data_IF_486902524553
#
_entry.id   IF_486902524553
#
_cell.length_a   1.000
_cell.length_b   1.000
_cell.length_c   1.000
_cell.angle_alpha   90.00
_cell.angle_beta   90.00
_cell.angle_gamma   90.00
#
_symmetry.space_group_name_H-M   'P 1'
#
loop_
_entity.id
_entity.type
_entity.pdbx_description
1 polymer ?
#
# COMPACT_ATOMS: atom_id res chain seq x y z
N UNK A 1 8.81 15.36 4.09
CA UNK A 1 10.01 14.33 4.06
C UNK A 1 9.89 14.48 2.79
N UNK A 2 11.00 15.16 2.32
CA UNK A 2 11.32 14.83 0.79
C UNK A 2 12.52 13.30 0.45
N UNK A 3 12.20 12.50 0.16
CA UNK A 3 12.20 10.97 0.07
C UNK A 3 12.63 10.40 -1.00
N UNK A 4 13.86 10.54 -1.09
CA UNK A 4 14.32 9.89 -2.69
C UNK A 4 15.05 8.13 -2.20
N UNK A 5 15.16 8.18 -1.25
CA UNK A 5 15.83 6.16 -0.68
C UNK A 5 14.93 5.48 -1.17
N UNK A 6 13.40 5.26 -0.65
CA UNK A 6 12.52 4.26 -1.18
C UNK A 6 12.22 4.35 -2.38
N UNK A 7 11.98 5.53 -3.63
CA UNK A 7 12.09 5.52 -4.89
C UNK A 7 13.46 5.20 -5.23
N UNK A 8 14.40 5.35 -5.09
CA UNK A 8 15.87 4.32 -5.53
C UNK A 8 15.57 3.24 -5.27
N UNK A 9 15.57 3.05 -4.25
CA UNK A 9 15.40 0.93 -3.86
C UNK A 9 14.00 0.29 -5.03
N UNK A 10 12.77 1.24 -4.93
CA UNK A 10 11.85 1.34 -6.21
C UNK A 10 12.44 0.78 -7.60
N UNK A 11 13.15 2.15 -7.63
CA UNK A 11 13.89 1.54 -9.25
C UNK A 11 14.81 0.39 -9.38
N UNK A 12 15.55 0.34 -8.46
CA UNK A 12 16.28 -0.79 -8.23
C UNK A 12 15.95 -2.30 -8.44
N UNK A 13 14.89 -2.43 -7.51
CA UNK A 13 13.97 -3.47 -7.32
C UNK A 13 13.53 -3.91 -8.65
N UNK A 14 12.68 -3.06 -9.35
CA UNK A 14 12.22 -2.79 -10.94
C UNK A 14 13.16 -3.39 -12.03
N UNK A 15 14.66 -2.72 -11.71
CA UNK A 15 15.73 -3.24 -12.22
C UNK A 15 15.90 -4.96 -12.30
N UNK A 16 15.73 -4.95 -10.95
CA UNK A 16 15.81 -6.59 -10.71
C UNK A 16 14.73 -7.57 -10.73
N UNK A 17 13.68 -7.44 -11.58
CA UNK A 17 12.54 -8.07 -12.38
C UNK A 17 11.16 -7.83 -11.27
N UNK A 18 11.28 -7.02 -10.09
CA UNK A 18 10.28 -6.76 -9.05
C UNK A 18 9.43 -6.23 -9.67
N UNK A 19 7.90 -6.52 -9.86
CA UNK A 19 6.88 -5.95 -10.70
C UNK A 19 6.43 -4.85 -9.95
N UNK A 20 5.71 -3.67 -10.88
CA UNK A 20 5.30 -2.88 -10.04
C UNK A 20 3.95 -2.79 -10.32
N UNK A 21 3.19 -2.03 -9.57
CA UNK A 21 1.77 -2.08 -9.49
C UNK A 21 0.94 -1.44 -11.04
N UNK A 22 0.13 -2.10 -11.38
CA UNK A 22 -0.77 -1.68 -12.65
C UNK A 22 -1.04 -0.73 -13.14
N UNK A 23 -1.40 0.39 -11.94
CA UNK A 23 -1.65 1.37 -12.55
C UNK A 23 -0.95 2.16 -10.99
N UNK A 24 0.04 2.24 -11.16
CA UNK A 24 1.18 3.54 -10.87
C UNK A 24 0.58 5.00 -10.72
N UNK A 25 0.86 5.83 -9.66
CA UNK A 25 0.33 7.25 -9.38
C UNK A 25 1.91 7.85 -10.75
N UNK A 26 1.20 8.49 -11.19
CA UNK A 26 1.71 9.22 -12.27
C UNK A 26 2.63 10.13 -11.80
N UNK A 27 3.84 10.72 -12.36
CA UNK A 27 4.59 11.77 -12.26
C UNK A 27 3.75 13.34 -12.16
N UNK A 28 4.31 14.12 -11.09
CA UNK A 28 3.60 15.22 -11.02
C UNK A 28 4.83 16.41 -10.24
N UNK A 29 4.92 17.36 -10.96
CA UNK A 29 6.03 18.17 -10.66
C UNK A 29 6.99 18.33 -10.10
N UNK A 30 7.29 17.22 -8.11
CA UNK A 30 8.23 17.09 -7.17
C UNK A 30 8.54 15.81 -8.40
N UNK A 31 8.03 14.93 -8.78
CA UNK A 31 8.38 13.77 -8.73
C UNK A 31 7.94 13.14 -10.51
N UNK A 32 8.75 14.06 -11.42
CA UNK A 32 8.65 13.53 -13.19
C UNK A 32 8.78 12.37 -13.48
N UNK A 33 9.40 11.23 -13.12
CA UNK A 33 9.12 9.58 -12.97
C UNK A 33 7.46 8.91 -12.78
N UNK A 34 6.49 9.51 -11.72
CA UNK A 34 6.05 9.27 -11.01
C UNK A 34 6.07 8.38 -9.93
N UNK A 35 5.72 7.61 -8.89
CA UNK A 35 5.34 7.23 -8.11
C UNK A 35 5.53 5.40 -7.98
N UNK A 36 6.15 4.95 -7.24
CA UNK A 36 6.10 3.39 -7.86
C UNK A 36 4.79 3.01 -6.36
N UNK A 37 3.66 3.65 -6.25
CA UNK A 37 2.59 3.75 -5.33
C UNK A 37 1.63 3.36 -5.99
N UNK A 38 0.25 1.89 -5.63
CA UNK A 38 -0.53 2.07 -6.70
C UNK A 38 -1.62 2.70 -6.21
N UNK A 39 -1.95 3.86 -7.33
CA UNK A 39 -3.35 4.53 -7.32
C UNK A 39 -4.62 3.98 -6.44
N UNK A 40 -5.03 2.63 -6.36
CA UNK A 40 -6.00 2.48 -6.43
C UNK A 40 -5.92 2.26 -4.62
N UNK A 41 -4.51 1.61 -4.45
CA UNK A 41 -4.40 0.79 -3.11
C UNK A 41 -4.06 2.61 -2.27
N UNK A 42 -3.75 3.45 -3.01
CA UNK A 42 -3.50 4.82 -2.32
C UNK A 42 -4.86 5.39 -1.75
N UNK A 43 -5.70 5.43 -2.71
CA UNK A 43 -7.67 5.79 -2.72
C UNK A 43 -8.21 4.93 -1.31
N UNK A 44 -7.76 3.61 -1.36
CA UNK A 44 -8.14 2.45 -0.29
C UNK A 44 -7.51 3.21 1.00
N UNK A 45 -6.20 3.18 1.39
CA UNK A 45 -5.95 3.72 2.27
C UNK A 45 -6.09 4.88 2.67
N UNK A 46 -6.50 5.73 2.08
CA UNK A 46 -7.33 7.78 2.42
C UNK A 46 -8.71 6.91 3.00
N UNK A 47 -9.38 5.92 2.48
CA UNK A 47 -10.70 5.89 3.26
C UNK A 47 -10.93 4.57 4.56
N UNK A 48 -9.82 4.16 4.52
CA UNK A 48 -9.56 3.37 5.93
C UNK A 48 -9.45 3.88 6.82
N UNK A 49 -8.30 4.88 6.77
CA UNK A 49 -7.98 5.94 7.78
C UNK A 49 -9.31 6.74 8.15
N UNK A 50 -9.83 7.14 6.95
CA UNK A 50 -10.99 8.18 7.54
C UNK A 50 -12.05 7.24 7.95
N UNK A 51 -12.39 6.02 8.09
CA UNK A 51 -13.44 5.70 8.53
C UNK A 51 -12.76 5.10 9.77
N UNK A 52 -11.64 4.84 10.02
CA UNK A 52 -11.31 4.84 11.73
C UNK A 52 -11.03 6.26 12.37
N UNK A 53 -12.08 7.52 11.39
CA UNK A 53 -11.20 8.66 12.22
C UNK A 53 -9.94 9.13 12.78
N UNK A 54 -8.84 8.74 11.54
CA UNK A 54 -7.82 9.08 11.30
C UNK A 54 -7.34 10.19 10.30
N UNK A 55 -5.75 9.88 9.85
CA UNK A 55 -5.61 10.59 9.20
C UNK A 55 -3.90 9.80 8.82
N UNK A 56 -3.29 10.44 7.38
CA UNK A 56 -2.08 9.55 7.44
C UNK A 56 -1.09 10.43 7.80
N UNK A 57 -1.32 11.35 8.10
CA UNK A 57 -0.74 12.98 8.69
C UNK A 57 -1.08 12.91 10.26
N UNK A 58 -1.74 11.99 11.02
CA UNK A 58 -2.60 11.88 12.17
C UNK A 58 -1.37 11.42 13.22
N UNK A 59 -1.18 12.08 14.04
CA UNK A 59 -0.03 11.91 15.68
C UNK A 59 -0.45 11.13 16.40
N UNK A 60 -2.22 10.88 16.23
CA UNK A 60 -2.49 9.64 17.40
C UNK A 60 -2.35 7.71 16.65
N UNK A 61 -1.98 6.93 17.83
CA UNK A 61 -2.30 5.51 17.03
C UNK A 61 -3.46 5.29 16.33
N UNK A 62 -3.54 4.48 15.21
CA UNK A 62 -4.02 4.11 14.78
C UNK A 62 -5.27 2.99 15.59
N UNK A 63 -6.37 3.15 15.55
CA UNK A 63 -7.23 2.20 16.66
C UNK A 63 -7.37 0.88 15.95
N UNK A 64 -6.55 -0.34 16.80
CA UNK A 64 -6.76 -1.55 16.92
C UNK A 64 -8.00 -2.22 16.70
N UNK A 65 -8.57 -1.77 17.38
CA UNK A 65 -10.36 -2.34 17.08
C UNK A 65 -11.40 -2.05 15.95
N UNK A 66 -10.28 -0.67 14.76
CA UNK A 66 -11.27 -1.38 14.02
C UNK A 66 -11.16 -2.34 12.87
N UNK A 67 -10.06 -3.08 13.06
CA UNK A 67 -9.94 -3.94 12.43
C UNK A 67 -11.48 -5.44 12.00
N UNK A 68 -11.78 -5.12 13.82
CA UNK A 68 -13.02 -6.33 13.68
C UNK A 68 -14.02 -5.73 13.43
N UNK A 69 -14.13 -4.39 13.29
CA UNK A 69 -15.66 -3.82 12.87
C UNK A 69 -16.00 -4.15 12.00
N UNK A 70 -17.74 -4.31 11.76
CA UNK A 70 -18.29 -4.57 10.81
C UNK A 70 -18.23 -3.83 9.65
N UNK A 71 -17.28 -2.16 9.39
CA UNK A 71 -16.82 -1.96 8.94
C UNK A 71 -15.67 -1.91 7.81
N UNK A 72 -14.69 -2.79 8.42
CA UNK A 72 -13.19 -3.37 8.14
C UNK A 72 -13.71 -4.62 6.93
N UNK A 73 -14.79 -5.18 7.09
CA UNK A 73 -15.57 -6.34 5.97
C UNK A 73 -15.19 -5.36 4.86
N UNK A 74 -15.89 -4.55 4.50
CA UNK A 74 -15.87 -4.01 3.21
C UNK A 74 -14.59 -3.85 2.42
N UNK A 75 -13.68 -2.90 3.19
CA UNK A 75 -12.86 -2.81 3.40
C UNK A 75 -11.85 -3.95 2.91
N UNK A 76 -11.70 -5.06 3.85
CA UNK A 76 -10.45 -6.37 3.48
C UNK A 76 -11.06 -7.17 1.63
N UNK A 77 -12.39 -7.11 2.00
CA UNK A 77 -12.78 -7.54 0.34
C UNK A 77 -12.30 -6.53 -0.80
N UNK A 78 -12.53 -5.26 -0.51
CA UNK A 78 -11.83 -4.31 -1.54
C UNK A 78 -10.58 -4.55 -1.58
N UNK A 79 -10.02 -4.42 -0.43
CA UNK A 79 -8.22 -4.73 -0.73
C UNK A 79 -7.70 -5.70 -1.72
N UNK A 80 -8.32 -7.02 -0.93
CA UNK A 80 -8.27 -8.47 -1.84
C UNK A 80 -8.88 -8.21 -3.31
N UNK A 81 -9.91 -7.43 -3.85
CA UNK A 81 -9.83 -7.41 -5.59
C UNK A 81 -9.23 -6.39 -5.79
N UNK A 82 -8.12 -5.36 -5.42
CA UNK A 82 -7.43 -4.62 -5.66
C UNK A 82 -6.29 -5.19 -5.71
N UNK A 83 -5.36 -6.11 -5.01
CA UNK A 83 -4.38 -6.74 -4.89
C UNK A 83 -4.45 -7.67 -5.92
N UNK A 84 -5.58 -7.84 -6.32
CA UNK A 84 -5.49 -9.51 -7.53
C UNK A 84 -5.52 -8.32 -8.85
N UNK A 85 -6.45 -7.55 -8.63
CA UNK A 85 -6.46 -6.29 -9.81
C UNK A 85 -4.71 -5.33 -10.22
N UNK A 86 -4.23 -5.37 -9.51
CA UNK A 86 -2.89 -4.76 -9.80
C UNK A 86 -1.68 -5.53 -9.64
N UNK A 87 -1.64 -6.74 -9.14
CA UNK A 87 -0.75 -7.92 -8.91
C UNK A 87 -0.79 -9.31 -9.45
N UNK A 88 -2.18 -9.62 -10.04
CA UNK A 88 -2.57 -10.71 -10.32
C UNK A 88 -1.66 -12.06 -10.67
N UNK A 89 -0.81 -12.06 -10.93
CA UNK A 89 -0.02 -12.95 -11.76
C UNK A 89 1.28 -12.94 -11.60
N UNK A 90 1.80 -11.82 -10.98
CA UNK A 90 3.52 -11.55 -10.23
C UNK A 90 3.39 -12.54 -8.98
N UNK A 91 4.40 -13.14 -9.40
CA UNK A 91 5.46 -13.89 -8.13
C UNK A 91 5.98 -12.92 -7.10
N UNK A 92 6.50 -12.06 -8.00
CA UNK A 92 7.33 -10.53 -6.60
C UNK A 92 7.06 -9.56 -7.57
N UNK A 93 6.50 -8.57 -6.35
CA UNK A 93 5.96 -7.65 -6.78
C UNK A 93 7.05 -6.42 -5.66
N UNK A 94 6.61 -5.51 -5.95
CA UNK A 94 6.89 -3.81 -4.74
C UNK A 94 5.71 -3.21 -4.45
N UNK A 95 4.94 -3.35 -3.31
CA UNK A 95 4.16 -2.76 -2.66
C UNK A 95 4.26 -1.37 -1.49
N UNK A 96 4.47 -0.52 -1.91
CA UNK A 96 4.86 0.81 -1.84
C UNK A 96 3.13 1.52 -1.56
N UNK A 97 3.11 2.22 0.37
CA UNK A 97 2.62 3.58 0.21
C UNK A 97 3.27 3.95 1.34
N UNK A 98 3.10 5.29 2.25
CA UNK A 98 3.93 5.94 3.08
C UNK A 98 2.51 5.77 4.36
N UNK A 99 1.58 5.82 3.94
CA UNK A 99 0.30 5.24 5.01
C UNK A 99 0.40 3.80 5.67
N UNK A 100 0.83 2.69 4.87
CA UNK A 100 1.52 0.99 5.27
C UNK A 100 1.90 1.23 6.50
N UNK A 101 2.88 2.44 7.42
CA UNK A 101 3.34 2.06 8.38
C UNK A 101 2.52 2.36 9.10
N UNK A 102 0.89 3.07 9.16
CA UNK A 102 -0.14 3.12 10.06
C UNK A 102 -0.75 2.06 9.69
N UNK A 103 -0.94 1.30 8.34
CA UNK A 103 -1.54 0.06 8.54
C UNK A 103 -1.08 -1.21 8.02
N UNK A 104 0.10 -1.09 8.96
CA UNK A 104 0.94 -2.21 8.84
C UNK A 104 0.17 -4.13 9.14
N UNK A 105 -0.69 -3.61 10.12
CA UNK A 105 -1.29 -4.85 10.83
C UNK A 105 -2.15 -5.14 9.52
N UNK A 106 -3.25 -4.51 9.87
CA UNK A 106 -3.95 -4.85 8.34
C UNK A 106 -3.44 -5.54 6.64
N UNK A 107 -2.23 -4.07 5.72
CA UNK A 107 -2.30 -5.23 4.86
C UNK A 107 -1.03 -6.31 5.22
N UNK A 108 -0.57 -6.62 6.37
CA UNK A 108 -0.35 -7.58 6.45
C UNK A 108 -0.68 -9.14 6.48
N UNK A 109 -2.08 -8.87 7.01
CA UNK A 109 -2.48 -9.87 7.05
C UNK A 109 -3.51 -10.55 5.74
N UNK A 110 -3.62 -8.92 5.06
CA UNK A 110 -4.35 -9.26 3.88
C UNK A 110 -3.74 -10.17 2.77
N UNK A 111 -2.11 -9.59 3.23
CA UNK A 111 -1.00 -10.10 1.85
C UNK A 111 -0.97 -11.30 2.43
N UNK A 112 -0.99 -12.17 3.27
CA UNK A 112 -0.84 -13.35 4.08
C UNK A 112 -1.92 -14.12 3.27
N UNK A 113 -3.13 -13.67 3.69
CA UNK A 113 -4.37 -14.13 3.52
C UNK A 113 -4.03 -14.77 1.81
N UNK A 114 -4.16 -13.36 1.20
CA UNK A 114 -3.12 -13.71 -0.93
C UNK A 114 -2.16 -14.70 -1.16
N UNK A 115 -1.65 -15.12 0.48
CA UNK A 115 -1.02 -15.95 -0.21
C UNK A 115 0.94 -15.84 -0.29
N UNK A 116 0.92 -14.68 -0.34
CA UNK A 116 2.19 -13.48 -0.09
C UNK A 116 3.06 -14.13 0.76
N UNK A 117 4.21 -13.92 1.05
CA UNK A 117 5.02 -13.53 2.20
C UNK A 117 6.02 -12.43 2.17
N UNK A 118 5.59 -11.43 2.79
CA UNK A 118 5.56 -10.09 2.38
C UNK A 118 7.03 -9.88 3.39
N UNK A 119 8.08 -9.16 2.49
CA UNK A 119 9.53 -8.83 3.31
C UNK A 119 9.84 -7.47 3.72
N UNK A 120 9.73 -7.06 4.83
CA UNK A 120 10.01 -5.79 5.00
C UNK A 120 11.00 -5.32 5.07
N UNK A 121 11.00 -3.94 4.41
CA UNK A 121 12.93 -2.78 4.08
C UNK A 121 12.30 -1.87 4.89
N UNK A 122 13.28 -1.23 5.90
CA UNK A 122 12.93 -0.25 6.78
C UNK A 122 13.91 0.36 6.52
#
# INVERSE_FOLDING_TARGET
MHRSGTSALGGLLNLLGCDMPRRAIGGEGANPKGYFESAPLNKLNNEILASAGSAWDDWLPFNPEWEHSPTAVGFRRRADEILAGEYDESSFFFFKDPRNCRLFGFWRARLEAAGCRPLIIS
#
